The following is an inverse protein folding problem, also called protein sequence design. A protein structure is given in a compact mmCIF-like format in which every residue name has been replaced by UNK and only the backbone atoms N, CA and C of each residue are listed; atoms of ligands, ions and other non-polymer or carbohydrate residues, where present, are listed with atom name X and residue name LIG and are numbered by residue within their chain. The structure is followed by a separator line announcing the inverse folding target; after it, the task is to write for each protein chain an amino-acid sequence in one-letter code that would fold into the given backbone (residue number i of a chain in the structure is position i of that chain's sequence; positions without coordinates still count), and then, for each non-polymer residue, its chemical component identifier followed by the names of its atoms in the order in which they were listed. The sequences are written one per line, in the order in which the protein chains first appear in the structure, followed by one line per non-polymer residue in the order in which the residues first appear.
data_IF_262161971748
#
_entry.id   IF_262161971748
#
_cell.length_a   1.000
_cell.length_b   1.000
_cell.length_c   1.000
_cell.angle_alpha   90.00
_cell.angle_beta   90.00
_cell.angle_gamma   90.00
#
_symmetry.space_group_name_H-M   'P 1'
#
loop_
_entity.id
_entity.type
_entity.pdbx_description
1 polymer ?
#
# COMPACT_ATOMS: atom_id res chain seq x y z
N UNK A 1 -5.59 -15.63 -14.43
CA UNK A 1 -4.63 -15.34 -13.52
C UNK A 1 -4.26 -13.64 -14.14
N UNK A 2 -3.67 -13.29 -12.86
CA UNK A 2 -3.32 -11.88 -12.88
C UNK A 2 -1.75 -11.94 -12.39
N UNK A 3 -1.46 -11.04 -13.64
CA UNK A 3 0.21 -10.99 -12.86
C UNK A 3 0.51 -9.65 -12.94
N UNK A 4 1.50 -8.79 -11.96
CA UNK A 4 1.82 -7.00 -11.98
C UNK A 4 3.32 -8.03 -11.71
N UNK A 5 4.21 -6.71 -12.24
CA UNK A 5 5.68 -6.59 -12.24
C UNK A 5 5.72 -5.24 -12.11
N UNK A 6 6.64 -4.82 -10.80
CA UNK A 6 7.37 -3.80 -10.95
C UNK A 6 8.95 -4.06 -10.57
N UNK A 7 9.87 -2.99 -11.14
CA UNK A 7 11.33 -2.69 -10.71
C UNK A 7 11.52 -1.64 -10.20
N UNK A 8 13.09 -1.80 -9.80
CA UNK A 8 13.93 -0.21 -9.38
C UNK A 8 14.88 -0.18 -9.59
N UNK A 9 15.76 0.32 -9.77
CA UNK A 9 17.32 0.51 -9.65
C UNK A 9 17.91 0.95 -8.16
N UNK A 10 18.55 0.37 -7.73
CA UNK A 10 19.66 0.96 -6.49
C UNK A 10 21.02 1.06 -6.24
N UNK A 11 21.46 1.65 -5.98
CA UNK A 11 22.69 2.14 -5.33
C UNK A 11 23.32 1.26 -4.78
N UNK A 12 23.27 0.29 -4.42
CA UNK A 12 23.90 -1.04 -3.45
C UNK A 12 24.28 -2.37 -4.58
N UNK A 13 24.88 -2.89 -4.12
CA UNK A 13 25.67 -4.02 -4.46
C UNK A 13 23.78 -5.28 -4.06
N UNK A 14 24.06 -6.78 -4.43
CA UNK A 14 22.59 -7.33 -4.40
C UNK A 14 22.66 -7.85 -3.19
N UNK A 15 23.71 -8.17 -2.50
CA UNK A 15 23.99 -8.98 -1.23
C UNK A 15 22.97 -7.42 -0.31
N UNK A 16 23.82 -6.18 -0.45
CA UNK A 16 23.34 -5.76 0.46
C UNK A 16 21.96 -5.18 0.18
N UNK A 17 21.53 -5.01 -1.13
CA UNK A 17 19.76 -4.71 -1.44
C UNK A 17 18.89 -5.99 -0.85
N UNK A 18 19.63 -7.13 -0.43
CA UNK A 18 18.65 -8.44 0.10
C UNK A 18 18.74 -7.92 1.29
N UNK A 19 19.37 -7.83 1.94
CA UNK A 19 19.82 -7.53 3.26
C UNK A 19 19.48 -6.47 4.11
N UNK A 20 18.90 -5.66 3.07
CA UNK A 20 18.64 -4.36 3.34
C UNK A 20 16.79 -4.45 3.30
N UNK A 21 15.94 -5.05 2.07
CA UNK A 21 15.41 -5.59 2.13
C UNK A 21 14.36 -5.90 3.35
N UNK A 22 15.04 -7.27 3.58
CA UNK A 22 14.55 -8.06 4.94
C UNK A 22 14.75 -8.05 6.35
N UNK A 23 15.60 -6.83 6.40
CA UNK A 23 16.30 -6.85 8.04
C UNK A 23 15.73 -5.38 8.24
N UNK A 24 15.12 -4.28 7.08
CA UNK A 24 14.56 -3.21 7.71
C UNK A 24 13.90 -2.98 6.98
N UNK A 25 12.57 -3.89 6.96
CA UNK A 25 11.63 -3.99 6.45
C UNK A 25 10.44 -2.75 7.01
N UNK A 26 10.62 -2.50 7.90
CA UNK A 26 9.72 -1.51 8.52
C UNK A 26 10.10 -0.41 8.59
N UNK A 27 11.59 -0.13 8.26
CA UNK A 27 12.22 1.49 7.90
C UNK A 27 11.43 1.96 6.01
N UNK A 28 11.39 1.18 5.73
CA UNK A 28 11.03 1.22 4.05
C UNK A 28 9.72 0.80 3.63
N UNK A 29 8.99 0.40 4.67
CA UNK A 29 7.50 0.04 4.04
C UNK A 29 6.63 1.50 4.60
N UNK A 30 5.26 2.00 4.08
CA UNK A 30 5.13 3.35 4.30
C UNK A 30 4.32 2.59 5.44
N UNK A 31 4.28 2.83 6.60
CA UNK A 31 3.79 2.97 7.87
C UNK A 31 2.25 3.70 7.51
N UNK A 32 1.45 2.84 7.09
CA UNK A 32 -0.25 3.20 6.52
C UNK A 32 -0.90 2.19 6.83
N UNK A 33 -2.30 2.17 6.88
CA UNK A 33 -3.22 1.50 6.37
C UNK A 33 -3.14 0.49 5.12
N UNK A 34 -2.11 1.14 4.11
CA UNK A 34 -2.10 0.39 2.74
C UNK A 34 -0.98 -0.91 2.76
N UNK A 35 -0.22 -0.78 3.98
CA UNK A 35 0.67 -1.24 3.69
C UNK A 35 0.41 -2.20 4.95
N UNK A 36 -0.16 -2.13 6.27
CA UNK A 36 -0.10 -2.35 7.30
C UNK A 36 -1.70 -3.03 7.74
N UNK A 37 -1.21 -4.07 8.54
CA UNK A 37 -2.89 -4.69 8.64
C UNK A 37 -3.13 -3.87 9.98
N UNK A 38 -2.40 -3.45 10.87
CA UNK A 38 -3.19 -2.37 12.03
C UNK A 38 -1.80 -1.61 12.31
N UNK A 39 -1.49 -0.37 11.25
CA UNK A 39 -0.66 0.18 11.57
C UNK A 39 -0.38 1.07 13.01
N UNK A 40 -1.46 1.65 13.78
CA UNK A 40 -1.83 1.89 14.69
C UNK A 40 -0.80 1.57 15.85
N UNK A 41 -1.14 0.17 15.45
CA UNK A 41 -0.55 -0.71 16.96
C UNK A 41 0.79 -1.32 16.66
N UNK A 42 1.11 -1.40 15.46
CA UNK A 42 2.50 -2.00 14.71
C UNK A 42 3.77 -1.38 15.06
N UNK A 43 4.49 -2.17 15.97
CA UNK A 43 5.74 -1.65 16.59
C UNK A 43 6.80 -1.88 15.52
N UNK A 44 6.73 -2.82 14.98
CA UNK A 44 7.51 -3.18 14.08
C UNK A 44 6.88 -4.12 12.61
N UNK A 45 7.32 -4.48 11.68
CA UNK A 45 7.27 -5.16 10.65
C UNK A 45 8.79 -5.91 9.93
N UNK A 46 8.59 -7.06 10.20
CA UNK A 46 9.88 -8.12 10.16
C UNK A 46 9.63 -9.54 9.45
N UNK A 47 11.01 -9.73 9.18
CA UNK A 47 11.29 -11.11 8.06
C UNK A 47 12.06 -11.57 8.56
N UNK A 48 11.81 -13.21 8.95
CA UNK A 48 12.39 -14.31 9.45
C UNK A 48 13.32 -14.79 8.11
N UNK A 49 14.09 -14.95 8.72
CA UNK A 49 15.44 -15.74 7.63
C UNK A 49 15.05 -16.87 7.49
N UNK A 50 15.00 -17.53 5.61
CA UNK A 50 14.48 -18.64 5.33
C UNK A 50 13.59 -19.31 5.16
N UNK A 51 13.64 -20.20 4.40
CA UNK A 51 12.48 -20.77 4.10
C UNK A 51 11.28 -21.26 5.31
N UNK A 52 10.30 -21.08 4.83
CA UNK A 52 9.21 -21.08 6.09
C UNK A 52 9.04 -20.47 6.98
N UNK A 53 10.56 -19.06 6.91
CA UNK A 53 9.92 -18.31 7.74
C UNK A 53 8.91 -16.85 7.70
N UNK A 54 8.62 -16.40 8.73
CA UNK A 54 7.19 -15.66 8.31
C UNK A 54 7.70 -13.96 8.21
N UNK A 55 6.69 -13.27 6.76
CA UNK A 55 6.36 -11.83 7.17
C UNK A 55 5.37 -11.54 8.32
N UNK A 56 5.77 -10.38 8.89
CA UNK A 56 4.63 -10.53 9.94
C UNK A 56 5.37 -8.56 10.43
N UNK A 57 3.70 -8.57 11.24
CA UNK A 57 3.55 -7.43 11.68
C UNK A 57 4.00 -7.58 13.92
N UNK A 58 4.41 -6.52 14.04
CA UNK A 58 5.03 -7.36 15.72
C UNK A 58 3.77 -6.25 16.59
N UNK A 59 3.05 -6.66 17.51
CA UNK A 59 2.34 -5.67 18.26
C UNK A 59 2.84 -6.17 19.82
N UNK A 60 2.68 -5.32 20.76
CA UNK A 60 2.59 -5.11 21.72
C UNK A 60 2.45 -6.76 22.65
N UNK A 61 1.04 -7.23 22.04
CA UNK A 61 0.63 -8.58 22.60
C UNK A 61 1.15 -9.60 21.65
N UNK A 62 1.72 -9.75 20.57
CA UNK A 62 1.53 -10.94 20.07
C UNK A 62 2.40 -10.26 18.33
N UNK A 63 2.01 -11.12 17.35
CA UNK A 63 2.48 -11.10 15.96
C UNK A 63 1.64 -11.32 15.18
N UNK A 64 1.26 -10.69 13.67
CA UNK A 64 0.08 -11.03 12.93
C UNK A 64 0.66 -11.38 11.23
N UNK A 65 0.92 -12.16 11.82
CA UNK A 65 1.61 -12.96 10.00
C UNK A 65 1.21 -12.72 9.03
N UNK A 66 1.93 -12.55 8.05
CA UNK A 66 1.11 -11.62 6.59
C UNK A 66 1.71 -12.56 6.04
N UNK A 67 2.28 -13.39 5.34
CA UNK A 67 3.33 -14.44 4.37
C UNK A 67 4.03 -15.24 5.10
N UNK A 68 4.13 -16.15 4.03
CA UNK A 68 5.27 -17.55 4.30
C UNK A 68 6.35 -17.22 3.13
N UNK A 69 7.30 -17.25 3.66
CA UNK A 69 8.95 -17.29 2.77
C UNK A 69 8.60 -18.34 2.23
N UNK A 70 8.66 -19.00 0.68
CA UNK A 70 9.17 -19.81 -0.30
C UNK A 70 10.22 -20.40 -0.52
N UNK A 71 11.15 -18.99 -0.72
CA UNK A 71 12.29 -19.23 -1.36
C UNK A 71 13.18 -17.54 -0.17
N UNK A 72 14.17 -18.70 -0.14
CA UNK A 72 15.02 -18.01 0.49
C UNK A 72 16.42 -18.18 0.25
N UNK A 73 17.48 -17.20 -1.01
CA UNK A 73 18.43 -17.33 -1.50
C UNK A 73 19.08 -15.60 -1.30
N UNK A 74 19.96 -15.80 -0.25
CA UNK A 74 20.38 -14.33 -0.31
C UNK A 74 20.95 -13.27 -1.60
N UNK A 75 20.73 -12.19 -1.74
CA UNK A 75 21.77 -11.31 -3.05
C UNK A 75 20.95 -11.91 -4.03
N UNK A 76 20.16 -12.79 -4.15
CA UNK A 76 19.06 -13.36 -5.40
C UNK A 76 17.99 -13.68 -5.44
N UNK A 77 17.53 -13.84 -4.85
CA UNK A 77 16.01 -14.39 -4.66
C UNK A 77 14.71 -14.27 -3.47
N UNK A 78 14.19 -13.47 -2.87
CA UNK A 78 13.20 -13.75 -2.10
C UNK A 78 11.72 -13.76 -2.99
N UNK A 79 11.13 -15.38 -1.91
CA UNK A 79 9.56 -15.40 -2.63
C UNK A 79 8.88 -15.80 -1.43
N UNK A 80 7.49 -15.21 -1.76
CA UNK A 80 6.84 -15.42 -0.25
C UNK A 80 5.44 -16.22 -0.67
N UNK A 81 4.30 -16.36 -0.30
CA UNK A 81 2.69 -16.45 -0.36
C UNK A 81 2.20 -16.16 0.90
N UNK A 82 1.28 -15.19 0.48
CA UNK A 82 0.46 -14.22 1.59
C UNK A 82 -0.89 -15.44 2.44
N UNK A 83 -0.70 -15.35 3.81
CA UNK A 83 -1.15 -16.00 3.93
C UNK A 83 -3.25 -15.40 4.68
N UNK A 84 -3.54 -14.28 4.19
CA UNK A 84 -5.23 -13.47 3.95
C UNK A 84 -5.22 -13.38 2.85
N UNK A 85 -5.03 -13.89 1.55
CA UNK A 85 -5.20 -13.59 0.12
C UNK A 85 -4.41 -15.13 -1.17
N UNK A 86 -4.73 -14.66 -1.91
CA UNK A 86 -4.08 -15.79 -3.08
C UNK A 86 -2.72 -15.44 -3.73
N UNK A 87 -2.52 -14.28 -3.05
CA UNK A 87 -1.03 -13.24 -3.73
C UNK A 87 0.07 -14.28 -3.31
N UNK A 88 0.81 -14.48 -4.32
CA UNK A 88 2.28 -15.15 -4.50
C UNK A 88 3.19 -13.76 -4.91
N UNK A 89 4.86 -13.79 -4.23
CA UNK A 89 5.34 -12.52 -4.78
C UNK A 89 7.00 -13.35 -4.87
N UNK A 90 7.49 -12.86 -5.70
CA UNK A 90 8.91 -13.35 -6.13
C UNK A 90 9.01 -11.79 -6.30
N UNK A 91 10.78 -11.89 -5.58
CA UNK A 91 11.93 -10.61 -5.80
C UNK A 91 13.11 -11.43 -6.20
N UNK A 92 13.49 -10.60 -7.14
CA UNK A 92 14.84 -10.82 -7.72
C UNK A 92 15.49 -9.66 -7.17
N UNK A 93 16.60 -9.69 -7.18
CA UNK A 93 18.14 -8.66 -7.50
C UNK A 93 19.13 -9.60 -7.92
N UNK A 94 19.24 -8.35 -9.45
CA UNK A 94 19.95 -8.82 -10.42
C UNK A 94 21.05 -7.64 -10.24
N UNK A 95 22.08 -7.89 -10.18
CA UNK A 95 23.15 -7.40 -10.52
C UNK A 95 23.22 -6.43 -11.73
N UNK A 96 23.47 -5.36 -11.73
CA UNK A 96 23.60 -4.88 -13.20
C UNK A 96 25.24 -4.33 -13.65
N UNK A 97 26.23 -4.59 -13.09
CA UNK A 97 27.85 -4.66 -13.48
C UNK A 97 28.32 -3.07 -12.64
N UNK A 98 27.65 -2.47 -12.13
CA UNK A 98 28.14 -0.92 -11.83
C UNK A 98 28.14 -1.16 -10.09
N UNK A 99 28.21 -2.02 -9.45
CA UNK A 99 27.56 -2.07 -7.95
C UNK A 99 26.56 -1.29 -7.42
N UNK A 100 25.31 -1.68 -8.62
CA UNK A 100 23.83 -1.28 -8.71
C UNK A 100 23.32 -2.61 -8.89
N UNK A 101 21.87 -2.88 -8.58
CA UNK A 101 21.41 -3.66 -8.15
C UNK A 101 19.85 -3.04 -9.10
N UNK A 102 19.23 -3.83 -9.79
CA UNK A 102 17.97 -3.92 -10.41
C UNK A 102 17.21 -4.72 -9.38
N UNK A 103 16.07 -4.41 -8.27
CA UNK A 103 15.20 -4.76 -7.86
C UNK A 103 14.04 -5.22 -7.86
N UNK A 104 13.55 -6.62 -8.83
CA UNK A 104 12.68 -6.23 -9.42
C UNK A 104 11.12 -7.76 -8.86
N UNK A 105 9.94 -6.94 -8.50
CA UNK A 105 9.17 -7.44 -7.69
C UNK A 105 7.86 -8.23 -8.87
N UNK A 106 7.70 -9.58 -8.85
CA UNK A 106 6.24 -9.78 -9.35
C UNK A 106 5.42 -10.46 -8.27
N UNK A 107 4.29 -10.04 -8.70
CA UNK A 107 3.09 -10.72 -7.85
C UNK A 107 2.46 -11.26 -9.31
N UNK A 108 1.53 -12.50 -8.77
CA UNK A 108 0.09 -13.23 -9.05
C UNK A 108 -0.49 -13.82 -8.28
N UNK A 109 -1.59 -13.50 -8.91
CA UNK A 109 -2.81 -13.86 -8.45
C UNK A 109 -3.53 -15.45 -9.51
N UNK A 110 -4.20 -16.32 -8.62
CA UNK A 110 -4.49 -17.55 -9.76
C UNK A 110 -5.88 -16.86 -10.24
N UNK A 111 -6.52 -17.63 -11.38
CA UNK A 111 -7.76 -16.93 -11.90
C UNK A 111 -8.67 -17.37 -10.77
N UNK A 112 -9.56 -16.49 -10.27
CA UNK A 112 -10.38 -16.84 -9.14
C UNK A 112 -10.19 -16.70 -8.07
N UNK A 113 -8.64 -16.27 -7.87
CA UNK A 113 -7.95 -15.92 -6.34
C UNK A 113 -8.16 -14.21 -5.99
N UNK A 114 -8.19 -14.50 -4.71
CA UNK A 114 -8.20 -13.31 -3.85
C UNK A 114 -7.32 -12.45 -3.74
N UNK A 115 -7.08 -11.12 -4.19
CA UNK A 115 -6.34 -9.99 -3.90
C UNK A 115 -7.13 -8.81 -3.21
N UNK A 116 -6.79 -8.81 -1.80
CA UNK A 116 -6.86 -8.12 -0.33
C UNK A 116 -5.73 -6.65 -0.61
N UNK A 117 -5.31 -6.34 -2.17
CA UNK A 117 -4.34 -5.02 -2.84
C UNK A 117 -2.99 -5.28 -2.32
N UNK A 118 -2.65 -7.08 -2.97
CA UNK A 118 -1.07 -7.18 -2.16
C UNK A 118 -0.87 -6.73 -3.81
N UNK A 119 -1.42 -7.27 -4.72
CA UNK A 119 -0.35 -6.57 -6.24
C UNK A 119 -0.65 -4.54 -6.41
N UNK A 120 -1.26 -4.25 -5.90
CA UNK A 120 -1.30 -2.41 -6.05
C UNK A 120 0.07 -2.55 -4.89
N UNK A 121 0.20 -3.15 -3.88
CA UNK A 121 1.32 -2.87 -2.85
C UNK A 121 2.80 -3.06 -3.87
N UNK A 122 2.72 -4.10 -4.65
CA UNK A 122 4.02 -4.72 -5.42
C UNK A 122 4.29 -3.51 -6.26
N UNK A 123 2.95 -2.86 -6.98
CA UNK A 123 3.60 -1.25 -8.02
C UNK A 123 4.50 -0.75 -7.14
N UNK A 124 4.06 0.04 -5.72
CA UNK A 124 4.73 0.91 -5.14
C UNK A 124 5.64 0.10 -4.49
N UNK A 125 5.79 -0.83 -3.98
CA UNK A 125 6.61 -1.11 -2.66
C UNK A 125 8.28 -1.08 -3.44
N UNK A 126 8.42 -1.28 -4.39
CA UNK A 126 10.04 -1.34 -4.72
C UNK A 126 10.35 0.53 -4.68
N UNK A 127 9.21 1.22 -4.91
CA UNK A 127 9.51 3.20 -5.06
C UNK A 127 10.08 3.38 -3.77
N UNK A 128 9.24 2.62 -2.88
CA UNK A 128 9.43 2.47 -1.54
C UNK A 128 10.76 2.62 -0.85
N UNK A 129 11.15 1.30 -1.24
CA UNK A 129 12.19 0.82 -0.82
C UNK A 129 13.88 1.22 -1.15
N UNK A 130 13.42 1.87 -2.46
CA UNK A 130 14.96 2.91 -3.31
C UNK A 130 14.89 4.01 -2.78
N UNK A 131 13.37 4.60 -2.59
CA UNK A 131 13.87 6.00 -1.59
C UNK A 131 14.50 5.90 -0.07
N UNK A 132 14.21 4.54 0.77
CA UNK A 132 14.86 4.64 1.45
C UNK A 132 16.26 4.40 1.27
N UNK A 133 16.74 3.45 0.49
CA UNK A 133 17.93 3.37 0.05
C UNK A 133 18.59 4.03 -0.21
N UNK A 134 17.99 5.15 -1.39
CA UNK A 134 18.79 6.66 -1.51
C UNK A 134 18.88 7.77 0.26
N UNK A 135 18.23 7.37 0.45
CA UNK A 135 18.29 8.02 2.03
C UNK A 135 18.70 7.67 3.02
N UNK A 136 18.84 6.46 3.24
CA UNK A 136 19.03 5.74 4.90
C UNK A 136 20.62 6.50 5.39
N UNK A 137 21.32 6.61 4.83
CA UNK A 137 23.15 6.69 4.99
C UNK A 137 23.10 8.04 5.38
N UNK A 138 22.62 8.81 4.87
CA UNK A 138 22.28 10.26 5.14
C UNK A 138 21.09 11.37 6.16
N UNK A 139 19.94 10.50 6.14
CA UNK A 139 18.89 10.59 6.67
C UNK A 139 17.66 9.88 7.47
N UNK A 140 18.75 8.75 8.42
CA UNK A 140 17.87 7.32 8.64
C UNK A 140 16.88 8.01 9.97
N UNK A 141 16.70 8.91 10.45
CA UNK A 141 15.73 9.20 11.76
C UNK A 141 14.87 9.84 11.07
N UNK A 142 14.84 10.38 9.82
CA UNK A 142 13.72 11.50 9.02
C UNK A 142 12.46 10.64 9.20
N UNK A 143 11.50 11.20 9.95
CA UNK A 143 10.23 10.81 9.97
C UNK A 143 9.14 11.46 8.45
N UNK A 144 8.76 11.26 7.56
CA UNK A 144 7.74 11.74 6.63
C UNK A 144 6.99 11.75 6.93
N UNK A 145 6.29 12.26 7.13
CA UNK A 145 4.63 12.64 7.60
C UNK A 145 4.26 12.26 6.14
N UNK A 146 2.83 11.47 6.38
CA UNK A 146 2.24 11.62 5.33
C UNK A 146 1.08 12.41 5.07
N UNK A 147 0.21 12.67 4.31
CA UNK A 147 -1.07 13.74 4.36
C UNK A 147 -2.07 13.06 4.79
N UNK A 148 -2.90 13.35 6.15
CA UNK A 148 -3.98 12.91 7.36
C UNK A 148 -5.12 12.94 6.24
N UNK A 149 -5.40 13.28 4.99
CA UNK A 149 -6.61 13.88 4.04
C UNK A 149 -6.52 12.76 3.09
N UNK A 150 -6.37 11.59 2.75
CA UNK A 150 -6.81 10.58 1.40
C UNK A 150 -7.74 10.75 0.60
N UNK A 151 -8.03 11.21 -0.84
CA UNK A 151 -9.41 11.25 -1.57
C UNK A 151 -9.40 9.70 -1.84
N UNK A 152 -10.93 8.93 -2.12
CA UNK A 152 -11.06 7.42 -2.58
C UNK A 152 -11.80 8.32 -3.86
N UNK A 153 -11.59 8.05 -5.26
CA UNK A 153 -12.27 8.68 -6.58
C UNK A 153 -12.48 7.40 -7.40
N UNK A 154 -13.77 7.02 -7.52
CA UNK A 154 -14.70 5.86 -8.11
C UNK A 154 -14.36 6.34 -9.97
N UNK A 155 -13.69 5.80 -10.39
CA UNK A 155 -13.89 5.49 -12.19
C UNK A 155 -14.36 4.76 -12.83
N UNK A 156 -14.87 4.11 -13.73
CA UNK A 156 -15.18 3.27 -14.88
C UNK A 156 -13.63 2.85 -15.23
N UNK A 157 -12.77 3.73 -15.58
CA UNK A 157 -11.68 3.64 -16.14
C UNK A 157 -10.62 4.18 -15.36
N UNK A 158 -9.88 3.39 -13.86
CA UNK A 158 -9.30 4.16 -13.51
C UNK A 158 -8.01 4.13 -13.56
N UNK A 159 -7.28 3.58 -14.43
CA UNK A 159 -5.87 3.77 -15.48
C UNK A 159 -5.73 4.70 -16.12
N UNK A 160 -6.78 4.69 -17.28
CA UNK A 160 -6.72 5.91 -18.20
C UNK A 160 -7.18 7.01 -17.78
N UNK A 161 -7.62 7.58 -16.20
CA UNK A 161 -8.59 8.43 -15.38
C UNK A 161 -6.94 9.05 -14.58
N UNK A 162 -6.39 7.84 -14.63
CA UNK A 162 -4.82 8.40 -13.14
C UNK A 162 -4.16 8.66 -14.51
N UNK A 163 -3.66 8.33 -15.95
CA UNK A 163 -2.60 8.89 -17.06
C UNK A 163 -3.68 10.24 -17.55
N UNK A 164 -4.61 10.50 -17.27
CA UNK A 164 -5.40 11.81 -17.74
C UNK A 164 -5.52 12.88 -16.32
N UNK A 165 -5.31 12.51 -15.18
CA UNK A 165 -4.87 12.91 -14.22
C UNK A 165 -3.67 13.77 -13.85
N UNK A 166 -3.09 12.64 -14.68
CA UNK A 166 -1.47 12.91 -14.35
C UNK A 166 -1.16 13.87 -15.88
N UNK A 167 -1.27 13.54 -16.94
CA UNK A 167 -0.90 14.88 -18.11
C UNK A 167 -1.68 16.04 -17.57
N UNK A 168 -2.96 16.20 -17.15
CA UNK A 168 -3.98 17.41 -17.23
C UNK A 168 -3.91 18.27 -16.16
N UNK A 169 -3.99 18.06 -14.95
CA UNK A 169 -3.71 18.38 -13.56
C UNK A 169 -2.42 18.51 -13.32
N UNK A 170 -1.22 17.35 -13.74
CA UNK A 170 0.47 17.22 -13.20
C UNK A 170 0.22 16.58 -11.65
N UNK A 171 -1.00 15.78 -11.54
CA UNK A 171 -0.06 14.62 -10.28
C UNK A 171 0.48 13.63 -10.93
N UNK A 172 1.17 12.82 -9.82
CA UNK A 172 2.02 11.52 -9.80
C UNK A 172 1.47 10.46 -10.18
N UNK A 173 2.15 10.48 -11.59
CA UNK A 173 1.75 8.74 -12.32
C UNK A 173 2.42 7.86 -10.93
N UNK A 174 1.04 6.65 -10.78
CA UNK A 174 2.01 5.49 -10.39
C UNK A 174 2.88 5.01 -11.08
N UNK A 175 4.30 4.49 -9.83
CA UNK A 175 5.13 3.69 -10.65
C UNK A 175 4.11 2.54 -11.12
N UNK A 176 4.81 1.84 -12.64
CA UNK A 176 4.56 0.80 -13.05
C UNK A 176 2.78 0.32 -13.38
N UNK A 177 2.13 1.72 -13.46
CA UNK A 177 0.59 2.02 -13.70
C UNK A 177 0.80 0.79 -14.81
N UNK A 178 -0.32 0.32 -15.12
CA UNK A 178 -0.59 -0.92 -16.41
C UNK A 178 -1.13 0.58 -17.64
N UNK A 179 -0.64 0.29 -18.92
CA UNK A 179 -0.65 1.10 -20.12
C UNK A 179 -2.05 1.60 -20.55
N UNK A 180 -3.26 0.31 -20.17
CA UNK A 180 -4.78 0.83 -19.60
C UNK A 180 -5.48 -0.51 -19.11
N UNK A 181 -6.54 -0.46 -19.30
CA UNK A 181 -7.31 -1.12 -18.32
C UNK A 181 -7.73 -3.40 -18.85
N UNK A 182 -6.83 -3.23 -20.48
CA UNK A 182 -6.46 -4.36 -20.72
C UNK A 182 -6.03 -5.45 -20.49
N UNK A 183 -4.54 -4.59 -19.76
CA UNK A 183 -3.50 -5.20 -18.52
C UNK A 183 -4.33 -5.44 -17.46
N UNK A 184 -5.19 -4.83 -16.64
CA UNK A 184 -5.81 -5.49 -15.97
C UNK A 184 -5.83 -4.30 -14.78
N UNK A 185 -6.74 -4.48 -14.47
CA UNK A 185 -7.08 -2.95 -13.35
C UNK A 185 -6.86 -3.32 -11.60
N UNK A 186 -5.62 -2.43 -11.20
CA UNK A 186 -5.15 -2.35 -9.80
C UNK A 186 -6.53 -2.56 -8.75
N UNK A 187 -6.40 -3.30 -7.91
CA UNK A 187 -7.27 -3.10 -6.81
C UNK A 187 -7.50 -1.54 -6.02
N UNK A 188 -6.38 -0.63 -6.72
CA UNK A 188 -6.58 0.07 -6.08
C UNK A 188 -4.90 1.34 -7.00
N UNK A 189 -5.48 2.10 -7.16
CA UNK A 189 -4.10 3.02 -8.23
C UNK A 189 -3.66 4.27 -6.90
N UNK A 190 -2.98 4.46 -6.09
CA UNK A 190 -2.51 5.84 -5.60
C UNK A 190 -1.50 6.53 -6.39
N UNK A 191 -1.79 7.97 -5.94
CA UNK A 191 -1.42 8.90 -6.40
C UNK A 191 -1.18 10.14 -5.90
N UNK A 192 -0.55 10.96 -6.18
CA UNK A 192 -0.31 12.57 -5.12
C UNK A 192 -1.16 13.66 -6.33
N UNK A 193 -1.14 15.14 -5.45
CA UNK A 193 -1.67 16.01 -5.98
C UNK A 193 -0.77 17.00 -5.26
N UNK A 194 0.49 17.18 -5.29
CA UNK A 194 1.30 17.91 -4.31
C UNK A 194 1.35 17.07 -2.91
N UNK A 195 0.91 17.43 -2.01
CA UNK A 195 1.66 17.10 -0.35
C UNK A 195 -0.17 16.22 0.03
N UNK A 196 -1.01 16.09 -0.70
CA UNK A 196 -2.17 15.62 -0.68
C UNK A 196 -2.51 13.62 -1.73
N UNK A 197 -2.88 12.96 -0.39
CA UNK A 197 -2.70 11.42 -1.46
C UNK A 197 -4.47 11.61 -1.92
N UNK A 198 -4.32 10.15 -3.12
CA UNK A 198 -5.49 10.25 -3.87
C UNK A 198 -5.26 8.76 -3.99
N UNK A 199 -6.09 7.91 -3.86
CA UNK A 199 -6.28 6.44 -4.19
C UNK A 199 -7.93 6.45 -5.45
N UNK A 200 -7.27 6.03 -6.33
CA UNK A 200 -8.39 5.40 -7.46
C UNK A 200 -8.71 3.26 -7.42
N UNK A 201 -10.13 3.93 -7.03
CA UNK A 201 -10.88 2.44 -7.38
C UNK A 201 -11.72 2.48 -8.74
N UNK A 202 -11.76 1.16 -9.00
CA UNK A 202 -12.85 0.81 -9.92
C UNK A 202 -14.53 1.07 -10.07
N UNK A 203 -15.04 2.01 -10.58
CA UNK A 203 -16.42 1.84 -10.57
C UNK A 203 -17.25 0.63 -10.85
N UNK A 204 -18.02 -0.33 -10.24
CA UNK A 204 -18.36 -1.93 -10.87
C UNK A 204 -19.73 -1.89 -11.54
N UNK A 205 -20.31 -0.58 -10.63
CA UNK A 205 -21.38 0.00 -11.36
C UNK A 205 -21.87 1.24 -11.93
N UNK A 206 -22.55 1.94 -12.64
CA UNK A 206 -23.19 3.01 -12.77
C UNK A 206 -23.60 3.56 -11.62
N UNK A 207 -23.37 4.68 -10.50
CA UNK A 207 -23.95 5.25 -9.57
C UNK A 207 -25.13 6.27 -9.93
N UNK A 208 -26.40 5.63 -9.54
CA UNK A 208 -27.29 6.78 -9.42
C UNK A 208 -27.06 7.96 -8.40
N UNK A 209 -26.58 8.61 -8.47
CA UNK A 209 -26.24 10.00 -7.77
C UNK A 209 -24.91 10.55 -7.63
N UNK A 210 -24.54 11.89 -7.16
CA UNK A 210 -23.19 12.95 -7.12
C UNK A 210 -23.04 12.22 -5.71
N UNK A 211 -20.93 12.02 -5.07
CA UNK A 211 -19.95 12.52 -5.82
C UNK A 211 -19.68 10.83 -6.29
N UNK A 212 -18.69 11.11 -7.47
CA UNK A 212 -17.42 10.26 -7.83
C UNK A 212 -16.22 9.73 -6.68
N UNK A 213 -16.44 10.86 -5.31
CA UNK A 213 -15.38 10.70 -4.20
C UNK A 213 -16.00 10.61 -3.31
N UNK A 214 -14.95 9.48 -2.48
CA UNK A 214 -15.24 9.49 -0.45
C UNK A 214 -13.86 10.08 -0.27
N UNK A 215 -13.99 10.95 0.96
CA UNK A 215 -12.67 11.45 1.23
C UNK A 215 -12.70 10.55 2.41
N UNK A 216 -10.98 10.22 2.25
CA UNK A 216 -10.59 8.97 3.46
C UNK A 216 -9.54 10.25 4.30
N UNK A 217 -9.91 10.23 5.60
CA UNK A 217 -9.65 10.55 6.38
C UNK A 217 -9.01 10.27 7.85
N UNK A 218 -7.80 10.11 8.17
CA UNK A 218 -7.41 9.88 9.12
C UNK A 218 -7.28 10.69 10.44
N UNK A 219 -7.82 10.14 11.62
CA UNK A 219 -8.18 10.52 12.98
C UNK A 219 -7.51 10.25 13.70
N UNK A 220 -7.00 11.01 14.84
CA UNK A 220 -5.65 10.53 16.17
C UNK A 220 -7.31 9.74 16.96
N UNK A 221 -8.27 10.06 17.37
CA UNK A 221 -9.42 9.61 18.18
C UNK A 221 -10.62 9.17 17.51
N UNK A 222 -10.32 7.15 16.78
CA UNK A 222 -11.83 7.22 15.90
C UNK A 222 -13.28 6.94 16.91
N UNK A 223 -12.70 6.46 18.20
CA UNK A 223 -14.14 6.34 19.09
C UNK A 223 -14.91 7.64 19.41
N UNK A 224 -14.21 8.75 20.06
CA UNK A 224 -14.38 9.84 20.03
C UNK A 224 -15.00 10.39 18.94
N UNK A 225 -14.32 10.25 17.56
CA UNK A 225 -14.79 11.13 16.33
C UNK A 225 -16.33 10.33 16.31
N UNK A 226 -16.18 9.51 16.40
CA UNK A 226 -17.74 8.12 15.80
C UNK A 226 -18.94 8.77 16.85
N UNK A 227 -18.63 8.85 18.11
CA UNK A 227 -19.37 9.66 18.84
C UNK A 227 -19.88 10.50 18.48
N UNK A 228 -18.83 11.54 18.24
CA UNK A 228 -19.56 12.59 18.25
C UNK A 228 -20.27 12.73 16.46
N UNK A 229 -19.62 12.61 15.62
CA UNK A 229 -20.49 12.10 14.34
C UNK A 229 -22.19 11.40 14.19
N UNK A 230 -22.69 10.81 14.96
CA UNK A 230 -23.65 10.30 15.61
C UNK A 230 -24.40 11.18 16.29
N UNK A 231 -23.81 12.11 16.92
CA UNK A 231 -24.55 12.82 18.04
C UNK A 231 -24.75 14.04 17.21
N UNK A 232 -24.11 14.66 15.89
CA UNK A 232 -24.36 15.45 15.04
C UNK A 232 -25.24 15.17 13.41
N UNK A 233 -25.67 13.74 13.90
CA UNK A 233 -26.63 13.21 12.56
C UNK A 233 -26.37 12.54 11.59
N UNK A 234 -24.78 12.44 11.56
CA UNK A 234 -24.31 11.68 10.43
C UNK A 234 -24.69 10.17 10.22
N UNK A 235 -25.22 9.53 9.42
CA UNK A 235 -25.66 8.85 9.13
C UNK A 235 -24.17 7.49 9.06
N UNK A 236 -24.59 6.54 9.90
CA UNK A 236 -23.71 5.46 9.67
C UNK A 236 -24.30 4.38 8.82
N UNK A 237 -23.09 4.28 7.59
CA UNK A 237 -22.95 3.53 6.92
C UNK A 237 -22.42 1.59 7.47
N UNK A 238 -21.17 2.20 7.93
CA UNK A 238 -20.42 0.56 8.19
C UNK A 238 -19.66 1.44 10.09
N UNK A 239 -20.28 0.66 10.84
CA UNK A 239 -20.04 1.27 12.18
C UNK A 239 -18.54 0.47 12.45
N UNK A 240 -17.43 1.01 13.68
CA UNK A 240 -15.99 0.82 13.57
C UNK A 240 -15.78 -0.76 12.88
N UNK A 241 -15.42 -1.10 12.58
CA UNK A 241 -14.73 -2.48 12.18
C UNK A 241 -13.10 -2.61 11.90
N UNK A 242 -12.39 -3.27 11.51
CA UNK A 242 -11.00 -3.64 11.57
C UNK A 242 -11.29 -4.05 9.94
N UNK A 243 -10.19 -3.50 9.20
CA UNK A 243 -10.37 -4.07 7.68
C UNK A 243 -8.58 -3.24 7.17
N UNK A 244 -7.35 -4.11 7.64
CA UNK A 244 -6.24 -3.58 7.70
C UNK A 244 -6.42 -2.18 8.19
N UNK A 245 -6.72 -2.16 9.02
CA UNK A 245 -6.66 0.05 10.05
C UNK A 245 -8.67 -0.45 10.69
N UNK A 246 -8.56 0.39 11.70
CA UNK A 246 -9.62 0.69 12.45
C UNK A 246 -10.10 1.54 11.44
N UNK A 247 -11.89 1.76 11.02
CA UNK A 247 -12.46 2.64 10.12
C UNK A 247 -13.97 2.60 10.49
N UNK A 248 -14.67 3.36 10.01
CA UNK A 248 -15.79 3.89 10.14
C UNK A 248 -16.27 3.98 9.09
N UNK A 249 -17.57 4.28 7.86
CA UNK A 249 -18.33 5.16 7.16
C UNK A 249 -19.42 5.87 7.57
N UNK A 250 -19.75 6.92 6.75
CA UNK A 250 -20.82 7.93 7.50
C UNK A 250 -21.17 8.85 5.95
N UNK A 251 -22.60 8.61 5.95
CA UNK A 251 -23.01 10.02 5.08
C UNK A 251 -23.28 10.88 6.10
N UNK A 252 -22.94 12.57 5.15
CA UNK A 252 -23.28 13.86 5.99
C UNK A 252 -24.63 13.98 5.71
N UNK A 253 -24.76 15.45 6.45
CA UNK A 253 -26.05 15.65 6.17
C UNK A 253 -27.22 16.14 4.76
N UNK A 254 -26.18 15.64 3.39
CA UNK A 254 -26.40 16.16 2.03
C UNK A 254 -25.85 14.81 1.50
N UNK A 255 -25.71 13.80 2.16
CA UNK A 255 -25.48 11.97 1.95
C UNK A 255 -24.06 11.95 0.88
N UNK A 256 -22.99 12.92 1.17
CA UNK A 256 -22.21 12.71 0.32
C UNK A 256 -21.07 11.47 1.43
N UNK A 257 -20.63 10.60 1.10
CA UNK A 257 -19.94 9.35 1.74
C UNK A 257 -18.34 9.86 2.46
N UNK A 258 -17.98 9.39 3.51
CA UNK A 258 -16.61 9.61 4.03
C UNK A 258 -15.84 8.38 4.45
N UNK A 259 -15.37 8.29 4.88
CA UNK A 259 -14.61 7.05 5.44
C UNK A 259 -13.60 7.68 6.66
N UNK A 260 -13.44 7.33 7.86
CA UNK A 260 -12.84 7.76 8.91
C UNK A 260 -11.57 6.27 9.55
N UNK A 261 -10.32 6.90 9.32
CA UNK A 261 -9.46 5.74 10.26
C UNK A 261 -8.48 6.22 10.92
N UNK A 262 -8.33 5.31 11.97
CA UNK A 262 -7.59 5.12 13.07
C UNK A 262 -6.00 4.89 12.54
N UNK A 263 -5.45 6.15 12.24
CA UNK A 263 -3.97 6.28 12.03
C UNK A 263 -3.19 7.67 11.90
N UNK A 264 -1.78 7.23 11.69
CA UNK A 264 -1.53 8.53 11.80
C UNK A 264 0.26 8.03 10.63
N UNK A 265 -0.47 7.90 9.18
CA UNK A 265 0.82 7.39 8.02
C UNK A 265 2.33 8.26 8.17
N UNK A 266 2.58 7.26 8.62
CA UNK A 266 4.30 7.88 8.06
C UNK A 266 5.43 7.12 7.67
N UNK A 267 6.58 7.71 7.00
CA UNK A 267 7.37 6.73 6.50
C UNK A 267 8.65 7.02 7.11
N UNK A 268 9.30 6.01 7.84
CA UNK A 268 10.75 5.96 8.90
C UNK A 268 11.58 6.14 7.82
#
# INVERSE_FOLDING_TARGET
MTQVTASVEVAVDADTAFTIFTEEMDLWQVRSPISFYDSARAIAKRCEPGVGGRVMEVYDDGVFEIARITVWEPGKRLSWKDTHDDVEVDIWFEPTGHGTTTVRVEARVPEGGKDLGGTSIVRVGPHWFAQWVARRDSSPHEIIELPRLNLELYYRQPVTAMRWLADAFGFELQPNLPADESEGVPPWIETRAGDAALMLFQLDAPRSGPPSHVPFIYVDDLDAHFERAERHGATIIQPIHQHGYRCYVCEDLEGNRWTFAQARPTMR
#
